data_IF_045251078609
#
_entry.id   IF_045251078609
#
_cell.length_a   1.000
_cell.length_b   1.000
_cell.length_c   1.000
_cell.angle_alpha   90.00
_cell.angle_beta   90.00
_cell.angle_gamma   90.00
#
_symmetry.space_group_name_H-M   'P 1'
#
loop_
_entity.id
_entity.type
_entity.pdbx_description
1 polymer ?
#
# COMPACT_ATOMS: atom_id res chain seq x y z
N UNK A 1 38.72 16.22 -26.70
CA UNK A 1 38.15 16.50 -28.02
C UNK A 1 37.37 14.97 -28.49
N UNK A 2 36.41 15.28 -28.34
CA UNK A 2 35.39 14.23 -28.71
C UNK A 2 34.07 14.85 -29.39
N UNK A 3 34.55 14.18 -30.89
CA UNK A 3 33.39 14.38 -31.88
C UNK A 3 32.49 13.22 -31.95
N UNK A 4 31.39 13.49 -31.44
CA UNK A 4 29.75 12.55 -31.68
C UNK A 4 29.88 11.45 -33.14
N UNK A 5 29.94 10.08 -33.00
CA UNK A 5 29.25 9.56 -33.84
C UNK A 5 28.54 9.72 -34.69
N UNK A 6 27.86 10.69 -34.47
CA UNK A 6 26.52 11.16 -35.41
C UNK A 6 26.89 11.97 -36.29
N UNK A 7 28.45 12.82 -36.09
CA UNK A 7 28.60 13.80 -37.16
C UNK A 7 29.81 12.83 -38.26
N UNK A 8 29.95 11.87 -38.03
CA UNK A 8 30.21 11.38 -39.46
C UNK A 8 29.83 9.97 -40.05
N UNK A 9 28.43 9.81 -39.57
CA UNK A 9 27.48 8.73 -40.26
C UNK A 9 27.01 9.86 -41.66
N UNK A 10 26.40 11.14 -41.13
CA UNK A 10 26.01 11.99 -42.15
C UNK A 10 26.62 12.20 -43.21
N UNK A 11 27.59 11.74 -43.70
CA UNK A 11 28.59 12.13 -45.33
C UNK A 11 28.30 11.17 -46.40
N UNK A 12 27.72 9.85 -45.63
CA UNK A 12 28.00 8.81 -46.53
C UNK A 12 26.45 7.96 -46.73
N UNK A 13 25.20 8.77 -46.63
CA UNK A 13 24.14 8.30 -46.70
C UNK A 13 23.33 8.88 -47.64
N UNK A 14 22.90 8.53 -48.54
CA UNK A 14 21.48 9.22 -48.99
C UNK A 14 20.30 9.79 -47.94
N UNK A 15 20.00 11.25 -48.21
CA UNK A 15 19.01 11.73 -47.06
C UNK A 15 17.75 11.09 -47.52
N UNK A 16 17.07 10.64 -48.06
CA UNK A 16 16.18 9.66 -48.24
C UNK A 16 16.64 7.97 -47.61
N UNK A 17 17.28 7.56 -47.47
CA UNK A 17 17.51 6.62 -47.10
C UNK A 17 17.98 6.51 -45.07
N UNK A 18 19.09 7.90 -45.12
CA UNK A 18 19.37 8.04 -43.73
C UNK A 18 17.78 8.73 -43.03
N UNK A 19 16.17 9.26 -43.27
CA UNK A 19 15.30 9.28 -42.99
C UNK A 19 14.71 7.98 -42.96
N UNK A 20 14.61 7.26 -43.12
CA UNK A 20 13.78 6.02 -43.24
C UNK A 20 14.53 5.01 -42.19
N UNK A 21 16.07 5.09 -42.47
CA UNK A 21 16.86 4.04 -41.07
C UNK A 21 16.79 4.76 -40.12
N UNK A 22 16.51 6.32 -39.67
CA UNK A 22 16.12 7.02 -38.28
C UNK A 22 14.79 6.85 -38.01
N UNK A 23 13.76 6.43 -38.92
CA UNK A 23 12.25 6.60 -38.53
C UNK A 23 12.02 5.07 -37.94
N UNK A 24 12.90 3.80 -38.30
CA UNK A 24 13.12 2.21 -37.96
C UNK A 24 13.81 2.27 -36.24
N UNK A 25 14.95 2.72 -36.55
CA UNK A 25 15.94 3.13 -35.59
C UNK A 25 15.10 4.02 -34.39
N UNK A 26 14.20 4.84 -34.21
CA UNK A 26 13.20 5.60 -33.34
C UNK A 26 12.14 4.43 -33.13
N UNK A 27 11.17 3.72 -34.10
CA UNK A 27 11.01 2.47 -34.11
C UNK A 27 11.17 1.20 -32.80
N UNK A 28 12.69 0.80 -33.21
CA UNK A 28 13.56 0.00 -32.83
C UNK A 28 14.09 0.31 -31.36
N UNK A 29 14.49 1.50 -31.00
CA UNK A 29 14.60 1.80 -29.90
C UNK A 29 13.56 1.92 -28.77
N UNK A 30 13.21 1.57 -27.49
CA UNK A 30 12.19 2.03 -27.11
C UNK A 30 12.86 3.14 -26.22
N UNK A 31 12.06 4.21 -26.67
CA UNK A 31 12.22 5.34 -26.00
C UNK A 31 12.09 5.72 -24.83
N UNK A 32 13.11 5.17 -23.64
CA UNK A 32 13.35 4.90 -22.60
C UNK A 32 12.86 6.46 -21.39
N UNK A 33 11.99 7.00 -21.65
CA UNK A 33 10.81 8.01 -21.07
C UNK A 33 9.29 7.82 -21.75
N UNK A 34 9.42 6.66 -22.92
CA UNK A 34 8.08 5.82 -23.14
C UNK A 34 7.70 4.43 -22.28
N UNK A 35 7.14 5.19 -20.97
CA UNK A 35 7.09 3.73 -20.21
C UNK A 35 7.31 3.57 -18.88
N UNK A 36 7.73 4.92 -18.06
CA UNK A 36 7.73 5.03 -16.69
C UNK A 36 6.49 5.62 -16.09
N UNK A 37 5.78 4.37 -15.61
CA UNK A 37 4.69 5.09 -15.22
C UNK A 37 4.74 5.98 -13.57
N UNK A 38 4.66 7.12 -13.55
CA UNK A 38 4.51 7.69 -12.24
C UNK A 38 3.23 7.97 -11.40
N UNK A 39 3.65 7.01 -10.05
CA UNK A 39 2.32 7.70 -9.24
C UNK A 39 2.41 8.73 -8.64
N UNK A 40 1.19 9.22 -8.49
CA UNK A 40 1.28 10.75 -7.68
C UNK A 40 0.87 9.88 -6.32
N UNK A 41 1.80 10.23 -5.36
CA UNK A 41 2.05 9.36 -4.19
C UNK A 41 1.17 10.77 -3.30
N UNK A 42 1.00 12.11 -3.60
CA UNK A 42 0.61 13.51 -2.82
C UNK A 42 -1.41 13.37 -2.23
N UNK A 43 -2.16 12.53 -3.51
CA UNK A 43 -3.27 12.68 -3.51
C UNK A 43 -4.16 12.11 -2.19
N UNK A 44 -4.70 12.74 -2.20
CA UNK A 44 -6.16 12.11 -1.24
C UNK A 44 -7.24 11.28 -2.02
N UNK A 45 -7.21 10.11 -1.86
CA UNK A 45 -7.84 9.95 -3.28
C UNK A 45 -9.34 9.49 -2.73
N UNK A 46 -9.79 10.14 -1.34
CA UNK A 46 -11.13 10.37 -0.75
C UNK A 46 -11.83 11.78 -2.00
N UNK A 47 -10.86 12.46 -2.50
CA UNK A 47 -11.11 13.58 -3.46
C UNK A 47 -10.96 12.90 -4.74
N UNK A 48 -10.08 12.15 -5.17
CA UNK A 48 -9.95 11.44 -6.35
C UNK A 48 -10.70 10.80 -6.59
N UNK A 49 -11.54 9.62 -6.09
CA UNK A 49 -12.92 9.04 -5.98
C UNK A 49 -13.80 10.05 -5.98
N UNK A 50 -14.48 11.17 -6.04
CA UNK A 50 -15.15 12.55 -6.40
C UNK A 50 -16.20 11.77 -4.97
N UNK A 51 -15.96 11.60 -3.32
CA UNK A 51 -16.39 10.89 -2.52
C UNK A 51 -17.30 9.90 -2.59
N UNK A 52 -16.72 9.02 -3.70
CA UNK A 52 -17.87 7.96 -3.63
C UNK A 52 -16.24 6.66 -3.13
N UNK A 53 -16.77 5.18 -3.64
CA UNK A 53 -15.70 4.53 -3.00
C UNK A 53 -14.79 4.37 -3.73
N UNK A 54 -13.54 4.23 -3.24
CA UNK A 54 -12.24 4.41 -3.71
C UNK A 54 -11.57 3.56 -4.38
N UNK A 55 -11.91 2.48 -4.03
CA UNK A 55 -11.46 0.50 -4.87
C UNK A 55 -12.06 0.87 -6.25
N UNK A 56 -13.31 1.71 -6.44
CA UNK A 56 -14.28 1.71 -7.65
C UNK A 56 -13.42 2.62 -8.38
N UNK A 57 -13.77 4.13 -7.75
CA UNK A 57 -13.27 5.45 -8.63
C UNK A 57 -12.31 6.20 -8.70
N UNK A 58 -11.55 5.77 -7.56
CA UNK A 58 -9.96 6.49 -7.55
C UNK A 58 -9.66 5.78 -8.61
N UNK A 59 -9.17 6.73 -9.98
CA UNK A 59 -8.27 6.74 -11.06
C UNK A 59 -6.79 6.21 -10.46
N UNK A 60 -6.15 7.27 -9.53
CA UNK A 60 -5.03 6.93 -8.89
C UNK A 60 -4.57 5.75 -8.22
N UNK A 61 -5.29 5.12 -7.16
CA UNK A 61 -6.06 4.10 -6.37
C UNK A 61 -5.64 2.73 -7.28
N UNK A 62 -6.57 2.87 -8.31
CA UNK A 62 -6.54 1.92 -9.21
C UNK A 62 -5.15 1.55 -9.88
N UNK A 63 -4.85 2.90 -10.17
CA UNK A 63 -3.69 2.17 -11.27
C UNK A 63 -2.28 2.13 -10.31
N UNK A 64 -2.25 2.39 -9.08
CA UNK A 64 -1.68 1.89 -8.31
C UNK A 64 -1.53 0.64 -7.73
N UNK A 65 -2.93 0.27 -7.14
CA UNK A 65 -2.69 -1.57 -7.46
C UNK A 65 -2.83 -2.53 -8.83
N UNK A 66 -3.28 -2.10 -9.98
CA UNK A 66 -2.54 -2.56 -11.32
C UNK A 66 -1.33 -2.45 -11.37
N UNK A 67 -0.41 -2.09 -10.78
CA UNK A 67 1.03 -2.02 -10.40
C UNK A 67 1.87 -2.70 -9.53
N UNK A 68 0.76 -2.42 -8.56
CA UNK A 68 1.52 -3.29 -7.29
C UNK A 68 1.38 -4.75 -7.73
N UNK A 69 0.32 -5.51 -7.96
CA UNK A 69 -0.08 -6.96 -8.38
C UNK A 69 0.07 -7.45 -9.41
N UNK A 70 1.07 -6.58 -10.54
CA UNK A 70 1.72 -7.14 -11.43
C UNK A 70 2.92 -7.25 -11.32
N UNK A 71 3.65 -7.41 -9.97
CA UNK A 71 4.63 -7.72 -9.63
C UNK A 71 4.69 -9.25 -9.44
N UNK A 72 5.96 -10.27 -9.47
CA UNK A 72 5.85 -11.23 -8.93
C UNK A 72 5.77 -11.53 -7.38
N UNK A 73 5.08 -12.55 -7.04
CA UNK A 73 5.19 -12.65 -5.70
C UNK A 73 6.18 -13.36 -5.14
N UNK A 74 6.63 -13.04 -4.21
CA UNK A 74 8.16 -14.26 -3.84
C UNK A 74 8.75 -15.45 -4.17
N UNK A 75 7.58 -16.48 -4.63
CA UNK A 75 7.82 -17.50 -5.05
C UNK A 75 7.93 -17.24 -7.24
N UNK A 76 7.86 -16.30 -7.50
CA UNK A 76 8.28 -15.95 -8.82
C UNK A 76 6.96 -16.07 -9.37
N UNK A 77 5.92 -16.34 -9.29
CA UNK A 77 4.41 -16.34 -9.64
C UNK A 77 4.05 -14.80 -9.71
N UNK A 78 2.80 -15.12 -10.53
CA UNK A 78 1.83 -13.55 -10.96
C UNK A 78 0.86 -13.66 -10.46
N UNK A 79 0.24 -13.05 -10.44
CA UNK A 79 -1.29 -12.44 -9.31
C UNK A 79 -1.66 -11.43 -10.49
N UNK A 80 -2.60 -11.46 -11.29
CA UNK A 80 -3.31 -10.87 -12.08
C UNK A 80 -4.02 -10.49 -11.63
N UNK A 81 -5.09 -9.04 -11.20
CA UNK A 81 -6.12 -8.20 -11.34
C UNK A 81 -6.81 -8.82 -12.32
N UNK A 82 -7.89 -8.79 -12.29
CA UNK A 82 -9.60 -9.26 -13.41
C UNK A 82 -10.41 -8.15 -13.37
N UNK A 83 -10.62 -7.43 -14.08
CA UNK A 83 -10.86 -6.49 -14.49
C UNK A 83 -12.47 -6.70 -15.00
N UNK A 84 -12.27 -7.80 -15.52
CA UNK A 84 -13.76 -8.51 -16.06
C UNK A 84 -14.98 -8.94 -15.04
N UNK A 85 -15.18 -8.41 -14.03
CA UNK A 85 -16.14 -9.11 -12.95
C UNK A 85 -16.25 -7.40 -12.53
N UNK A 86 -18.13 -7.28 -12.56
CA UNK A 86 -18.61 -6.25 -12.13
C UNK A 86 -18.17 -5.99 -11.23
N UNK A 87 -18.03 -4.95 -10.49
CA UNK A 87 -17.93 -4.48 -9.06
C UNK A 87 -16.86 -4.77 -7.99
N UNK A 88 -15.63 -5.65 -8.97
CA UNK A 88 -14.81 -6.39 -8.19
C UNK A 88 -13.49 -6.70 -8.91
N UNK A 89 -12.98 -4.55 -9.25
CA UNK A 89 -11.57 -4.86 -9.57
C UNK A 89 -10.43 -4.97 -8.85
N UNK A 90 -10.56 -5.56 -7.73
CA UNK A 90 -9.20 -6.15 -6.75
C UNK A 90 -9.59 -7.63 -6.78
N UNK A 91 -10.35 -8.15 -7.76
CA UNK A 91 -10.64 -9.55 -7.99
C UNK A 91 -9.44 -10.29 -8.72
N UNK A 92 -8.78 -11.43 -8.48
CA UNK A 92 -7.97 -12.30 -9.04
C UNK A 92 -8.45 -13.81 -8.61
N UNK A 93 -8.59 -14.59 -10.02
CA UNK A 93 -8.60 -15.75 -10.15
C UNK A 93 -7.69 -16.76 -10.99
N UNK A 94 -7.62 -17.73 -10.69
CA UNK A 94 -6.17 -18.44 -11.30
C UNK A 94 -6.22 -19.82 -10.27
N UNK A 95 -5.14 -20.60 -10.82
CA UNK A 95 -4.32 -21.77 -9.91
C UNK A 95 -4.30 -21.31 -8.49
N UNK A 96 -3.84 -19.83 -8.03
CA UNK A 96 -3.33 -19.76 -6.85
C UNK A 96 -4.64 -19.51 -6.24
N UNK A 97 -5.97 -19.62 -6.59
CA UNK A 97 -7.09 -19.30 -5.42
C UNK A 97 -8.02 -18.21 -6.52
N UNK A 98 -8.94 -18.00 -5.59
CA UNK A 98 -10.07 -16.90 -6.13
C UNK A 98 -9.70 -15.97 -5.22
N UNK A 99 -9.20 -14.86 -5.06
CA UNK A 99 -9.53 -13.39 -3.99
C UNK A 99 -9.93 -12.21 -4.54
N UNK A 100 -11.21 -11.92 -3.46
CA UNK A 100 -11.90 -10.53 -3.93
C UNK A 100 -11.12 -10.07 -2.49
N UNK A 101 -10.59 -8.96 -3.61
CA UNK A 101 -9.88 -7.92 -2.18
C UNK A 101 -10.26 -6.35 -2.13
N UNK A 102 -10.39 -5.70 -0.70
CA UNK A 102 -10.42 -4.70 -1.06
C UNK A 102 -9.60 -3.47 0.09
N UNK A 103 -8.95 -2.43 -0.20
CA UNK A 103 -8.71 -1.74 0.26
C UNK A 103 -8.89 -0.69 1.66
N UNK A 104 -8.03 -0.41 2.10
CA UNK A 104 -8.60 0.65 3.63
C UNK A 104 -7.36 1.31 4.17
N UNK A 105 -7.58 2.56 4.68
CA UNK A 105 -6.86 3.56 5.54
C UNK A 105 -6.86 2.85 6.58
N UNK A 106 -5.62 2.59 7.26
CA UNK A 106 -4.68 1.97 8.30
C UNK A 106 -4.15 3.21 9.22
N UNK A 107 -4.97 4.28 9.01
CA UNK A 107 -4.12 4.91 10.05
C UNK A 107 -5.82 5.78 10.64
N UNK A 108 -6.20 5.38 11.78
CA UNK A 108 -7.35 5.55 12.17
C UNK A 108 -6.96 7.40 12.99
N UNK A 109 -7.81 8.36 12.81
CA UNK A 109 -7.99 9.43 13.35
C UNK A 109 -8.64 9.61 14.63
N UNK A 110 -9.01 8.33 15.48
CA UNK A 110 -10.00 7.65 16.43
C UNK A 110 -11.38 9.08 16.74
N UNK A 111 -11.60 9.71 15.59
CA UNK A 111 -12.59 10.66 15.41
C UNK A 111 -14.02 9.57 16.12
N UNK A 112 -13.77 8.28 16.10
CA UNK A 112 -15.37 7.37 16.27
C UNK A 112 -15.33 7.01 17.76
N UNK A 113 -13.95 7.24 18.38
CA UNK A 113 -13.87 6.83 20.06
C UNK A 113 -14.28 8.28 20.28
N UNK A 114 -15.64 8.03 21.60
CA UNK A 114 -16.54 9.25 22.40
C UNK A 114 -15.10 9.53 23.09
N UNK A 115 -14.30 8.54 23.96
CA UNK A 115 -12.99 8.96 24.74
C UNK A 115 -12.10 9.95 24.03
N UNK A 116 -11.91 9.91 22.84
CA UNK A 116 -10.84 10.80 22.20
C UNK A 116 -11.37 12.08 21.76
N UNK A 117 -12.36 12.63 21.99
CA UNK A 117 -12.87 13.62 21.69
C UNK A 117 -12.09 15.09 22.42
N UNK A 118 -12.47 14.51 23.43
CA UNK A 118 -11.59 16.06 24.24
C UNK A 118 -10.32 16.11 24.08
N UNK A 119 -9.67 14.91 23.58
CA UNK A 119 -7.91 14.81 23.01
C UNK A 119 -7.65 15.69 21.13
N UNK A 120 -8.39 15.21 20.62
CA UNK A 120 -8.98 15.49 19.21
C UNK A 120 -9.08 16.98 19.24
N UNK A 121 -10.33 17.44 20.18
CA UNK A 121 -10.40 19.45 19.81
C UNK A 121 -9.24 20.08 20.68
N UNK A 122 -8.31 19.72 20.94
CA UNK A 122 -7.18 20.26 21.55
C UNK A 122 -6.26 20.25 20.06
N UNK A 123 -6.60 20.08 19.34
CA UNK A 123 -6.22 20.48 17.73
C UNK A 123 -6.90 21.39 16.67
N UNK A 124 -6.57 21.89 16.08
CA UNK A 124 -7.09 23.00 15.30
C UNK A 124 -7.92 21.86 14.65
N UNK A 125 -9.02 22.50 13.17
CA UNK A 125 -10.00 22.05 12.75
C UNK A 125 -8.81 21.80 11.12
N UNK A 126 -7.73 22.50 11.49
CA UNK A 126 -6.49 22.19 9.73
C UNK A 126 -5.81 21.30 10.25
N UNK A 127 -5.30 21.12 11.38
CA UNK A 127 -4.17 20.26 12.07
C UNK A 127 -5.47 18.91 11.44
N UNK A 128 -6.10 18.77 12.26
CA UNK A 128 -6.51 17.13 12.12
C UNK A 128 -7.17 17.13 10.57
N UNK A 129 -7.64 18.12 9.69
CA UNK A 129 -7.98 17.73 8.23
C UNK A 129 -6.61 17.29 7.55
N UNK A 130 -5.82 17.98 7.84
CA UNK A 130 -3.70 17.27 7.28
C UNK A 130 -3.92 16.33 7.95
N UNK A 131 -3.64 15.90 8.88
CA UNK A 131 -3.77 14.31 9.06
C UNK A 131 -4.34 13.67 8.52
N UNK A 132 -5.44 13.93 8.50
CA UNK A 132 -6.50 12.83 7.59
C UNK A 132 -6.05 12.44 6.18
N UNK A 133 -5.90 13.77 5.63
CA UNK A 133 -5.56 13.65 4.23
C UNK A 133 -4.30 13.13 4.15
N UNK A 134 -2.92 12.59 4.84
CA UNK A 134 -1.87 12.08 4.73
C UNK A 134 -2.54 10.79 4.90
N UNK A 135 -3.15 10.24 6.10
CA UNK A 135 -3.79 8.87 6.04
C UNK A 135 -4.48 8.84 4.87
N UNK A 136 -4.85 9.27 4.04
CA UNK A 136 -6.19 8.80 2.72
C UNK A 136 -4.89 9.41 1.57
N UNK A 137 -3.62 9.26 1.91
CA UNK A 137 -3.09 8.67 0.55
C UNK A 137 -2.25 7.46 0.67
N UNK A 138 -1.60 7.24 -0.69
CA UNK A 138 -1.26 5.62 -1.08
C UNK A 138 -0.79 5.10 -0.17
N UNK A 139 0.01 5.55 0.23
CA UNK A 139 1.00 4.97 1.53
C UNK A 139 0.01 4.84 2.84
N UNK A 140 -1.01 5.48 3.37
CA UNK A 140 -2.05 4.95 4.45
C UNK A 140 -2.61 4.15 3.49
N UNK A 141 -2.72 3.50 2.62
CA UNK A 141 -4.02 2.09 2.42
C UNK A 141 -2.91 0.95 2.74
N UNK A 142 -3.63 -0.17 2.42
CA UNK A 142 -3.34 -1.37 2.77
C UNK A 142 -4.47 -2.44 2.00
N UNK A 143 -4.47 -3.39 1.02
CA UNK A 143 -5.43 -4.52 0.83
C UNK A 143 -5.36 -5.61 1.55
N UNK A 144 -6.43 -5.81 1.99
CA UNK A 144 -6.98 -7.02 2.57
C UNK A 144 -7.70 -8.27 1.63
N UNK A 145 -8.74 -9.39 2.22
CA UNK A 145 -9.24 -10.23 1.27
C UNK A 145 -10.44 -9.93 1.95
N UNK A 146 -11.22 -9.53 0.96
CA UNK A 146 -12.85 -9.09 1.28
C UNK A 146 -13.83 -9.50 1.68
N UNK A 147 -14.04 -11.18 0.85
CA UNK A 147 -14.71 -11.83 0.97
C UNK A 147 -15.02 -12.30 2.52
N UNK A 148 -16.03 -12.51 3.21
CA UNK A 148 -16.34 -13.20 4.47
C UNK A 148 -15.89 -14.47 3.96
N UNK A 149 -15.30 -15.32 5.15
CA UNK A 149 -15.46 -16.48 5.17
C UNK A 149 -16.30 -17.24 6.73
N UNK A 150 -17.27 -18.05 6.21
CA UNK A 150 -18.26 -18.58 7.20
C UNK A 150 -19.27 -17.28 7.41
N UNK A 151 -19.36 -16.24 6.67
CA UNK A 151 -19.89 -15.10 7.70
C UNK A 151 -19.13 -14.20 8.38
N UNK A 152 -18.44 -14.72 9.18
CA UNK A 152 -17.72 -14.22 9.88
C UNK A 152 -16.95 -12.71 8.94
N UNK A 153 -16.27 -11.56 9.95
CA UNK A 153 -15.77 -10.55 9.62
C UNK A 153 -14.83 -11.01 8.48
N UNK A 154 -14.42 -9.67 8.30
CA UNK A 154 -13.02 -9.52 7.11
C UNK A 154 -12.24 -8.74 7.93
N UNK A 155 -10.76 -9.35 7.59
CA UNK A 155 -9.61 -8.74 8.24
C UNK A 155 -9.67 -6.95 8.98
N UNK A 156 -10.42 -6.25 7.74
CA UNK A 156 -10.71 -5.00 7.86
C UNK A 156 -11.97 -4.70 8.66
N UNK A 157 -13.11 -5.49 9.08
CA UNK A 157 -14.02 -5.45 9.94
C UNK A 157 -13.86 -5.58 11.39
N UNK A 158 -12.30 -7.07 11.47
CA UNK A 158 -12.29 -7.49 12.48
C UNK A 158 -11.05 -6.67 13.32
N UNK A 159 -9.99 -5.87 12.55
CA UNK A 159 -9.59 -4.80 13.05
C UNK A 159 -10.12 -3.58 13.71
N UNK A 160 -10.62 -3.18 12.74
CA UNK A 160 -11.53 -1.58 13.04
C UNK A 160 -12.52 -1.87 14.63
N UNK A 161 -13.26 -3.26 14.89
CA UNK A 161 -13.91 -3.47 16.28
C UNK A 161 -13.65 -4.12 16.93
N UNK A 162 -11.72 -4.71 16.98
CA UNK A 162 -11.17 -5.16 18.16
C UNK A 162 -10.64 -4.24 19.16
N UNK A 163 -10.94 -3.77 20.24
CA UNK A 163 -10.59 -2.96 21.13
C UNK A 163 -8.87 -2.95 21.43
N UNK A 164 -8.55 -4.34 21.32
CA UNK A 164 -6.89 -4.78 21.30
C UNK A 164 -6.14 -3.54 20.27
N UNK A 165 -6.74 -4.13 19.43
CA UNK A 165 -6.22 -3.16 18.13
C UNK A 165 -6.27 -1.81 17.26
N UNK A 166 -7.55 -1.52 17.71
CA UNK A 166 -8.57 -0.18 17.64
C UNK A 166 -8.31 0.74 16.36
N UNK A 167 -7.97 -0.12 15.14
CA UNK A 167 -7.99 -0.01 13.44
C UNK A 167 -6.65 0.32 13.39
N UNK A 168 -5.85 0.57 14.79
CA UNK A 168 -4.24 0.40 14.38
C UNK A 168 -3.29 -0.68 13.42
N UNK A 169 -2.84 -0.07 12.18
CA UNK A 169 -1.98 -0.59 11.32
C UNK A 169 -1.01 -1.39 11.92
N UNK A 170 0.29 -0.98 12.83
CA UNK A 170 1.30 -1.19 13.64
C UNK A 170 0.76 -2.32 14.37
N UNK A 171 0.25 -2.53 14.94
CA UNK A 171 -0.77 -3.52 15.71
C UNK A 171 -1.46 -4.47 14.82
N UNK A 172 -2.09 -4.53 13.68
CA UNK A 172 -2.86 -5.34 12.82
C UNK A 172 -0.88 -5.95 12.38
N UNK A 173 -0.15 -5.00 12.18
CA UNK A 173 0.98 -5.89 11.47
C UNK A 173 1.62 -6.37 12.49
N UNK A 174 1.37 -6.38 13.93
CA UNK A 174 2.20 -7.77 15.01
C UNK A 174 1.37 -8.49 14.68
N UNK A 175 -0.10 -8.30 14.68
CA UNK A 175 -1.16 -9.83 14.43
C UNK A 175 -0.40 -10.48 13.45
N UNK A 176 -0.31 -10.12 12.12
CA UNK A 176 -0.12 -10.67 10.87
C UNK A 176 1.50 -10.97 10.97
N UNK A 177 2.80 -10.51 11.99
CA UNK A 177 3.77 -11.16 11.96
C UNK A 177 3.90 -12.68 12.87
N UNK A 178 2.61 -12.10 14.20
CA UNK A 178 2.62 -13.26 15.07
C UNK A 178 1.78 -14.73 14.41
N UNK A 179 1.42 -14.24 13.32
CA UNK A 179 0.41 -15.25 12.46
C UNK A 179 1.49 -16.04 11.83
N UNK A 180 2.36 -15.19 11.35
CA UNK A 180 3.37 -16.46 10.47
C UNK A 180 3.97 -16.88 11.26
N UNK A 181 4.50 -16.36 12.20
CA UNK A 181 5.40 -17.55 13.28
C UNK A 181 4.59 -18.04 14.71
N UNK A 182 3.42 -18.45 13.86
CA UNK A 182 2.39 -19.74 14.65
C UNK A 182 2.10 -19.05 15.93
N UNK A 183 2.17 -18.00 16.11
CA UNK A 183 1.41 -17.21 17.65
C UNK A 183 0.37 -16.62 17.58
N UNK A 184 0.03 -16.79 18.98
CA UNK A 184 -1.64 -15.73 19.23
C UNK A 184 -1.41 -14.43 19.04
N UNK A 185 -2.80 -13.87 18.75
CA UNK A 185 -3.37 -12.59 18.55
C UNK A 185 -4.43 -12.35 19.02
N UNK A 186 -4.61 -11.03 18.95
CA UNK A 186 -5.99 -10.31 19.15
C UNK A 186 -6.32 -11.11 17.43
N UNK A 187 -6.13 -11.16 16.22
CA UNK A 187 -6.79 -11.75 15.63
C UNK A 187 -6.50 -13.26 15.27
N UNK A 188 -5.76 -13.76 15.54
CA UNK A 188 -5.31 -15.19 15.19
C UNK A 188 -6.36 -15.97 14.55
N UNK A 189 -7.92 -16.08 15.23
CA UNK A 189 -8.66 -16.77 14.32
C UNK A 189 -8.83 -16.06 13.16
N UNK A 190 -9.02 -14.65 13.09
CA UNK A 190 -9.06 -13.92 12.10
C UNK A 190 -8.13 -14.71 10.64
N UNK A 191 -6.90 -13.85 10.88
CA UNK A 191 -6.00 -14.12 10.18
C UNK A 191 -5.97 -15.96 9.68
N UNK A 192 -5.87 -16.82 10.58
CA UNK A 192 -6.08 -17.72 10.19
C UNK A 192 -7.37 -18.64 9.18
N UNK A 193 -8.20 -17.86 9.01
CA UNK A 193 -9.22 -17.58 8.11
C UNK A 193 -8.84 -17.59 6.75
N UNK A 194 -7.47 -16.96 6.46
CA UNK A 194 -7.07 -16.21 5.50
C UNK A 194 -5.80 -16.50 4.99
N UNK A 195 -5.47 -17.96 5.42
CA UNK A 195 -4.10 -18.32 5.42
C UNK A 195 -3.55 -18.22 4.14
N UNK A 196 -4.64 -18.53 2.52
CA UNK A 196 -3.98 -18.67 1.52
C UNK A 196 -3.78 -17.37 1.14
N UNK A 197 -4.37 -16.64 1.47
CA UNK A 197 -3.92 -15.17 1.50
C UNK A 197 -2.50 -15.08 1.79
N UNK A 198 -2.28 -14.99 3.01
CA UNK A 198 -1.35 -14.83 3.88
C UNK A 198 0.01 -15.83 3.08
N UNK A 199 -0.54 -16.92 2.60
CA UNK A 199 0.59 -17.90 1.72
C UNK A 199 1.00 -17.44 0.78
N UNK A 200 0.64 -16.36 -0.50
CA UNK A 200 0.82 -15.99 -1.53
C UNK A 200 2.63 -15.20 -0.94
N UNK A 201 2.71 -15.15 0.22
CA UNK A 201 3.79 -14.09 0.29
C UNK A 201 4.91 -14.87 1.15
N UNK A 202 4.58 -16.12 1.56
CA UNK A 202 5.44 -17.37 1.95
C UNK A 202 6.13 -17.19 3.19
N UNK A 203 6.13 -15.83 3.48
CA UNK A 203 6.96 -15.53 5.23
C UNK A 203 6.13 -13.80 5.12
N UNK A 204 6.57 -13.90 6.57
CA UNK A 204 6.44 -12.47 6.84
C UNK A 204 7.47 -11.32 6.28
N UNK A 205 8.55 -11.23 6.20
CA UNK A 205 9.56 -10.81 4.93
C UNK A 205 9.11 -10.46 4.15
N UNK A 206 8.37 -11.69 3.19
CA UNK A 206 7.90 -11.56 1.65
C UNK A 206 6.12 -10.74 1.90
N UNK A 207 6.04 -10.48 2.77
CA UNK A 207 4.72 -10.02 2.81
C UNK A 207 5.03 -8.31 3.33
N UNK A 208 5.88 -8.08 3.91
CA UNK A 208 6.37 -6.51 4.28
C UNK A 208 6.93 -5.99 3.05
N UNK A 209 7.64 -6.98 2.37
CA UNK A 209 8.43 -6.66 1.12
C UNK A 209 7.73 -6.03 -0.14
N UNK A 210 6.33 -6.90 -0.16
CA UNK A 210 5.65 -6.87 -1.66
C UNK A 210 4.58 -5.90 -1.33
N UNK A 211 4.09 -5.63 0.01
CA UNK A 211 3.36 -4.10 0.67
C UNK A 211 4.38 -3.03 1.08
N UNK A 212 5.65 -2.98 0.69
CA UNK A 212 6.43 -2.02 0.96
C UNK A 212 6.40 -1.34 2.07
N UNK A 213 6.43 -2.09 3.26
CA UNK A 213 6.25 -1.71 4.61
C UNK A 213 7.59 -2.14 5.47
N UNK A 214 8.73 -1.60 5.12
CA UNK A 214 9.93 -1.61 5.33
C UNK A 214 9.84 -0.23 6.30
N UNK A 215 9.28 0.65 6.21
CA UNK A 215 9.66 1.49 7.29
C UNK A 215 8.92 1.60 9.03
N UNK A 216 7.73 0.03 9.00
CA UNK A 216 6.95 -0.25 10.53
C UNK A 216 8.31 -1.35 10.85
N UNK A 217 9.00 -2.13 10.47
CA UNK A 217 10.05 -3.23 11.00
C UNK A 217 11.43 -2.65 11.44
N UNK A 218 11.61 -3.52 12.14
CA UNK A 218 13.50 -3.66 12.22
C UNK A 218 14.32 -3.81 11.08
N UNK A 219 15.38 -3.86 11.21
CA UNK A 219 16.11 -4.17 9.67
C UNK A 219 16.37 -5.39 9.17
N UNK A 220 16.41 -6.58 10.59
CA UNK A 220 15.72 -7.83 10.64
C UNK A 220 14.13 -8.49 10.28
N UNK A 221 13.79 -7.81 10.21
CA UNK A 221 12.06 -8.16 10.41
C UNK A 221 11.40 -8.50 11.26
N UNK A 222 12.24 -8.87 12.65
CA UNK A 222 11.91 -9.83 13.98
C UNK A 222 11.03 -8.58 15.03
N UNK A 223 10.95 -7.28 14.49
CA UNK A 223 9.66 -6.44 15.49
C UNK A 223 9.23 -5.68 14.20
N UNK A 224 7.73 -5.28 14.93
CA UNK A 224 7.22 -3.70 14.30
C UNK A 224 7.52 -2.39 15.29
N UNK A 225 8.13 -1.07 14.28
CA UNK A 225 7.97 0.17 14.77
C UNK A 225 6.57 0.58 15.59
N UNK A 226 6.14 0.44 16.69
CA UNK A 226 4.99 0.73 17.14
C UNK A 226 4.64 2.54 16.98
N UNK A 227 3.74 2.84 16.58
CA UNK A 227 3.06 4.46 16.33
C UNK A 227 3.05 4.88 18.18
N UNK A 228 2.91 4.06 18.95
CA UNK A 228 2.75 4.51 20.28
C UNK A 228 3.66 3.51 21.02
N UNK A 229 3.79 3.69 22.60
CA UNK A 229 4.81 2.98 23.37
C UNK A 229 4.12 1.07 23.12
N UNK A 230 4.30 0.24 23.29
CA UNK A 230 3.76 -1.06 23.03
C UNK A 230 4.36 -2.40 23.92
N UNK A 231 3.77 -3.08 24.63
CA UNK A 231 4.22 -4.33 25.47
C UNK A 231 3.89 -5.58 24.99
N UNK A 232 2.57 -5.36 25.22
CA UNK A 232 1.67 -6.98 24.71
C UNK A 232 0.19 -6.02 24.32
N UNK A 233 -0.41 -6.74 23.68
CA UNK A 233 -2.07 -6.52 23.39
C UNK A 233 -2.77 -6.44 24.95
N UNK A 234 -2.34 -6.19 26.07
CA UNK A 234 -2.54 -5.75 27.26
C UNK A 234 -2.78 -3.96 26.88
N UNK A 235 -1.71 -3.54 26.65
CA UNK A 235 -1.22 -2.30 26.66
C UNK A 235 -2.62 -1.17 25.87
N UNK A 236 -3.05 -0.52 26.06
CA UNK A 236 -4.21 0.53 25.41
C UNK A 236 -3.86 0.79 23.94
N UNK A 237 -4.51 0.17 22.93
CA UNK A 237 -4.63 0.54 21.47
C UNK A 237 -4.93 2.27 21.26
N UNK A 238 -5.79 2.71 22.23
CA UNK A 238 -6.24 3.93 22.01
C UNK A 238 -5.10 5.06 22.42
N UNK A 239 -4.97 6.12 22.14
CA UNK A 239 -4.01 6.81 22.70
C UNK A 239 -4.51 8.21 24.01
N UNK A 240 -4.52 7.95 25.32
CA UNK A 240 -5.14 8.11 26.43
C UNK A 240 -4.67 10.33 26.58
N UNK A 241 -3.85 10.70 26.38
CA UNK A 241 -3.68 11.65 26.45
C UNK A 241 -2.95 12.50 25.14
N UNK A 242 -3.74 14.14 25.39
CA UNK A 242 -2.41 14.58 24.22
C UNK A 242 -1.20 14.48 23.64
N UNK A 243 0.01 13.86 24.10
CA UNK A 243 1.17 13.71 24.21
C UNK A 243 1.52 12.15 23.28
N UNK A 244 0.37 11.51 23.83
CA UNK A 244 0.41 9.86 23.09
C UNK A 244 -0.72 10.06 22.05
N UNK A 245 -1.11 10.72 21.81
CA UNK A 245 -2.21 11.42 20.51
C UNK A 245 -0.81 12.02 19.61
N UNK A 246 -0.13 12.95 19.88
CA UNK A 246 0.39 13.80 19.21
C UNK A 246 1.46 12.85 18.51
N UNK A 247 2.19 12.24 19.58
CA UNK A 247 3.33 11.34 19.07
C UNK A 247 2.61 10.11 17.95
N UNK A 248 1.81 9.70 18.72
CA UNK A 248 0.83 8.57 17.60
C UNK A 248 0.44 9.50 16.28
N UNK A 249 0.19 10.59 15.74
CA UNK A 249 0.04 11.73 14.83
C UNK A 249 1.29 11.57 14.25
N UNK A 250 2.77 11.84 14.60
CA UNK A 250 3.71 12.24 14.09
C UNK A 250 4.54 10.29 13.42
N UNK A 251 4.26 9.26 14.62
CA UNK A 251 4.65 8.58 14.10
C UNK A 251 4.20 7.62 12.28
N UNK A 252 2.58 7.57 12.76
CA UNK A 252 2.21 7.61 11.58
C UNK A 252 2.31 8.22 10.41
N UNK A 253 2.74 9.35 10.57
CA UNK A 253 3.04 10.64 9.13
C UNK A 253 4.17 9.92 8.68
N UNK A 254 4.96 10.32 9.35
CA UNK A 254 6.05 9.34 9.08
C UNK A 254 6.26 8.49 8.25
N UNK A 255 5.29 7.54 8.52
CA UNK A 255 5.50 6.09 8.16
C UNK A 255 4.66 6.57 6.57
N UNK A 256 4.08 6.95 6.50
CA UNK A 256 2.67 7.07 5.61
C UNK A 256 3.67 7.67 4.74
N UNK A 257 4.17 8.79 5.16
CA UNK A 257 5.48 9.74 3.79
C UNK A 257 6.46 8.65 3.59
N UNK A 258 7.18 7.92 4.53
CA UNK A 258 7.99 7.36 4.27
C UNK A 258 7.68 6.07 2.77
N UNK A 259 6.37 5.66 3.06
CA UNK A 259 5.90 4.43 2.31
C UNK A 259 6.04 5.31 1.22
N UNK A 260 5.27 6.31 0.88
CA UNK A 260 4.94 6.80 -0.15
C UNK A 260 6.01 7.10 -0.94
N UNK A 261 7.09 7.88 -0.47
CA UNK A 261 8.46 8.27 -1.17
C UNK A 261 8.66 6.42 -1.78
N UNK A 262 8.68 5.76 -1.22
CA UNK A 262 9.17 4.34 -1.20
C UNK A 262 8.61 3.67 -2.72
N UNK A 263 6.76 4.29 -2.69
CA UNK A 263 5.67 3.52 -3.26
C UNK A 263 6.22 4.75 -5.26
N UNK A 264 6.50 5.82 -4.51
CA UNK A 264 7.04 6.58 -5.70
C UNK A 264 8.62 6.40 -6.68
N UNK A 265 9.38 6.01 -5.64
CA UNK A 265 10.72 5.43 -6.40
C UNK A 265 10.37 3.80 -7.16
N UNK A 266 9.46 3.32 -6.59
CA UNK A 266 9.29 2.05 -6.73
C UNK A 266 8.61 1.42 -8.24
N UNK A 267 7.55 3.12 -8.30
CA UNK A 267 7.00 2.84 -9.58
C UNK A 267 8.04 2.73 -10.83
N UNK A 268 8.69 3.57 -10.93
CA UNK A 268 9.14 3.67 -11.96
C UNK A 268 10.62 2.46 -12.44
N UNK A 269 10.45 1.33 -11.48
CA UNK A 269 11.22 -0.04 -11.72
C UNK A 269 9.94 -0.82 -11.80
N UNK A 270 8.88 -0.65 -11.68
CA UNK A 270 7.54 -1.55 -12.25
C UNK A 270 7.05 -1.68 -13.78
#
# INVERSE_FOLDING_TARGET
MGWSLNARLRRYIDPRVGSQLMSILQTLVPNPLQGRVHIDTSFDFRTDAGGKDPDTYSPTLRRYHRLLWSRCLPDGRHFDLDDTVAGAYLHHRSELGEFILSSDSVIPSFTRWVSMKHIIDLFSEAENEAFRTIGYTIGGMMVFPARRVDGKQTINGARGFNRKIADRFDLTLECIRRHYLGQDSPLADTLARYHEFFGLFQNFKGYVDFFLLRDLVSADYSSIKFFMPFADFTTPAVPKNVETYAEYRRRSIEFVEARNRRIEVKSFEW
#
